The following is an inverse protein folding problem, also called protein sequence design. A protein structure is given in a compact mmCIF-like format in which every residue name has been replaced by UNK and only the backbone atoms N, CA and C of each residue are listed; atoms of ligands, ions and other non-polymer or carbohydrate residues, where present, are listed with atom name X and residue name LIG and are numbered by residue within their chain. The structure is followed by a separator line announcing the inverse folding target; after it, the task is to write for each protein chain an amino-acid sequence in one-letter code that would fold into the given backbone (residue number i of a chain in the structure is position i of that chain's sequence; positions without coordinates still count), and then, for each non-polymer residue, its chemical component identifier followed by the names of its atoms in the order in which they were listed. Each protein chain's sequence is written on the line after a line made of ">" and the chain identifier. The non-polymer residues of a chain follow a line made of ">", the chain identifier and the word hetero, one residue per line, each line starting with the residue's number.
data_IF_949175703241
#
_entry.id   IF_949175703241
#
_cell.length_a   1.000
_cell.length_b   1.000
_cell.length_c   1.000
_cell.angle_alpha   90.00
_cell.angle_beta   90.00
_cell.angle_gamma   90.00
#
_symmetry.space_group_name_H-M   'P 1'
#
loop_
_entity.id
_entity.type
_entity.pdbx_description
1 polymer ?
#
# COMPACT_ATOMS: atom_id res chain seq x y z
N UNK A 1 24.93 16.20 -8.58
CA UNK A 1 24.80 15.20 -7.88
C UNK A 1 23.27 14.01 -7.73
N UNK A 2 22.37 14.47 -8.09
CA UNK A 2 20.95 13.84 -8.96
C UNK A 2 20.91 13.18 -9.95
N UNK A 3 21.99 13.76 -11.10
CA UNK A 3 21.86 13.91 -12.75
C UNK A 3 23.03 12.14 -12.33
N UNK A 4 24.08 12.37 -11.57
CA UNK A 4 24.89 11.39 -11.40
C UNK A 4 24.01 9.64 -10.74
N UNK A 5 23.34 9.91 -9.63
CA UNK A 5 22.67 8.57 -9.13
C UNK A 5 21.49 8.46 -10.28
N UNK A 6 20.80 9.38 -11.37
CA UNK A 6 20.00 8.70 -12.34
C UNK A 6 20.78 8.10 -13.12
N UNK A 7 22.05 8.42 -13.95
CA UNK A 7 22.78 7.38 -14.36
C UNK A 7 23.91 6.45 -14.09
N UNK A 8 23.83 6.19 -12.85
CA UNK A 8 24.09 5.28 -11.36
C UNK A 8 23.10 4.40 -12.12
N UNK A 9 21.37 4.28 -11.43
CA UNK A 9 20.43 3.45 -11.36
C UNK A 9 20.08 3.21 -12.56
N UNK A 10 20.39 3.98 -13.69
CA UNK A 10 20.22 3.56 -15.32
C UNK A 10 20.82 2.46 -15.53
N UNK A 11 22.34 2.77 -15.44
CA UNK A 11 23.10 1.69 -16.10
C UNK A 11 23.90 0.53 -15.63
N UNK A 12 23.73 0.92 -14.10
CA UNK A 12 24.67 -0.27 -12.77
C UNK A 12 24.00 -1.97 -13.46
N UNK A 13 24.75 -2.72 -13.82
CA UNK A 13 24.48 -3.85 -14.27
C UNK A 13 23.77 -4.56 -12.95
N UNK A 14 22.76 -5.32 -12.97
CA UNK A 14 21.87 -5.83 -12.13
C UNK A 14 22.77 -6.40 -11.10
N UNK A 15 23.63 -7.70 -11.97
CA UNK A 15 24.41 -8.36 -10.90
C UNK A 15 24.86 -7.57 -9.85
N UNK A 16 25.75 -5.85 -9.89
CA UNK A 16 26.29 -5.47 -9.21
C UNK A 16 25.20 -4.58 -8.30
N UNK A 17 23.87 -4.12 -8.61
CA UNK A 17 22.76 -3.82 -7.74
C UNK A 17 22.59 -4.78 -6.77
N UNK A 18 22.41 -6.30 -7.55
CA UNK A 18 22.49 -7.83 -6.68
C UNK A 18 22.84 -7.44 -5.55
N UNK A 19 24.74 -7.60 -5.33
CA UNK A 19 25.79 -8.10 -4.64
C UNK A 19 25.54 -6.49 -3.80
N UNK A 20 25.15 -5.20 -4.33
CA UNK A 20 25.27 -4.04 -3.37
C UNK A 20 24.26 -4.26 -2.11
N UNK A 21 23.57 -4.55 -2.85
CA UNK A 21 21.83 -5.01 -1.92
C UNK A 21 22.71 -5.95 -0.92
N UNK A 22 22.70 -6.85 -1.32
CA UNK A 22 23.08 -8.26 -0.15
C UNK A 22 24.06 -7.69 1.09
N UNK A 23 25.06 -6.94 0.39
CA UNK A 23 26.18 -6.63 1.16
C UNK A 23 25.51 -5.56 2.14
N UNK A 24 25.00 -4.84 1.62
CA UNK A 24 24.47 -3.61 2.32
C UNK A 24 23.64 -3.94 3.21
N UNK A 25 22.58 -5.22 3.47
CA UNK A 25 21.52 -5.50 4.13
C UNK A 25 22.24 -6.44 4.74
N UNK A 26 23.55 -7.41 5.16
CA UNK A 26 24.04 -7.53 6.23
C UNK A 26 25.17 -6.58 6.96
N UNK A 27 25.06 -5.80 6.77
CA UNK A 27 26.29 -4.50 7.31
C UNK A 27 25.57 -4.49 8.43
N UNK A 28 26.38 -3.46 9.59
CA UNK A 28 25.64 -2.73 10.86
C UNK A 28 24.56 -2.30 10.10
N UNK A 29 23.49 -1.77 11.53
CA UNK A 29 22.16 -1.03 11.10
C UNK A 29 22.53 0.13 10.62
N UNK A 30 23.47 0.72 11.08
CA UNK A 30 23.73 2.21 10.74
C UNK A 30 24.07 2.27 9.30
N UNK A 31 25.58 1.50 8.96
CA UNK A 31 26.29 1.76 7.71
C UNK A 31 24.65 1.05 6.63
N UNK A 32 23.79 0.04 6.89
CA UNK A 32 23.09 -0.49 6.07
C UNK A 32 21.88 0.48 5.64
N UNK A 33 21.80 1.43 7.00
CA UNK A 33 20.52 2.51 6.71
C UNK A 33 21.37 3.75 5.86
N UNK A 34 22.10 3.85 5.66
CA UNK A 34 22.54 5.07 5.19
C UNK A 34 23.33 4.77 3.73
N UNK A 35 23.60 4.01 3.68
CA UNK A 35 23.93 2.96 2.00
C UNK A 35 22.31 3.29 1.50
N UNK A 36 21.54 2.20 1.75
CA UNK A 36 19.99 2.18 1.41
C UNK A 36 19.08 3.66 0.82
N UNK A 37 19.34 4.47 2.16
CA UNK A 37 18.82 5.59 2.37
C UNK A 37 19.44 6.57 0.88
N UNK A 38 20.97 6.54 0.60
CA UNK A 38 21.50 7.11 -0.34
C UNK A 38 20.89 6.89 -1.96
N UNK A 39 20.99 5.45 -1.80
CA UNK A 39 20.76 4.53 -3.04
C UNK A 39 18.63 5.12 -3.31
N UNK A 40 18.22 4.92 -2.04
CA UNK A 40 16.65 5.15 -2.47
C UNK A 40 16.11 6.52 -1.86
N UNK A 41 16.67 7.58 -1.85
CA UNK A 41 16.39 9.15 -1.59
C UNK A 41 15.82 9.59 -2.73
N UNK A 42 14.87 10.15 -2.77
CA UNK A 42 14.00 10.87 -3.77
C UNK A 42 14.88 11.69 -4.38
N UNK A 43 14.83 11.71 -5.92
CA UNK A 43 15.40 12.54 -7.07
C UNK A 43 14.43 14.15 -6.56
N UNK A 44 15.15 14.95 -6.97
CA UNK A 44 14.58 16.52 -6.92
C UNK A 44 13.50 16.66 -7.51
N UNK A 45 13.27 16.43 -8.43
CA UNK A 45 11.50 15.99 -9.68
C UNK A 45 10.63 15.30 -8.45
N UNK A 46 10.97 14.28 -8.01
CA UNK A 46 10.21 13.47 -7.49
C UNK A 46 9.16 14.34 -6.07
N UNK A 47 10.46 14.99 -5.47
CA UNK A 47 9.83 15.87 -3.87
C UNK A 47 8.72 16.52 -4.26
N UNK A 48 7.93 17.03 -5.15
CA UNK A 48 6.94 17.67 -5.16
C UNK A 48 5.64 16.83 -5.01
N UNK A 49 5.94 15.25 -4.55
CA UNK A 49 5.46 14.41 -4.98
C UNK A 49 5.13 14.25 -3.08
N UNK A 50 5.93 14.38 -2.36
CA UNK A 50 5.96 13.80 -1.02
C UNK A 50 5.34 14.82 0.24
N UNK A 51 4.47 14.83 1.02
CA UNK A 51 4.18 15.15 2.27
C UNK A 51 4.31 14.60 3.19
N UNK A 52 5.37 14.92 4.66
CA UNK A 52 5.70 13.59 5.37
C UNK A 52 5.15 13.76 6.75
N UNK A 53 4.52 13.14 7.86
CA UNK A 53 3.87 13.08 8.58
C UNK A 53 4.82 11.97 9.83
N UNK A 54 5.12 12.76 11.60
CA UNK A 54 5.27 12.42 12.40
C UNK A 54 4.33 13.02 13.41
N UNK A 55 3.26 11.93 13.72
CA UNK A 55 2.42 12.58 14.39
C UNK A 55 2.06 11.41 15.16
N UNK A 56 0.88 11.07 16.27
CA UNK A 56 0.72 10.48 17.60
C UNK A 56 0.30 9.33 16.81
N UNK A 57 -0.70 9.80 15.85
CA UNK A 57 -1.71 8.47 15.02
C UNK A 57 -0.17 7.61 13.89
N UNK A 58 0.58 8.04 13.63
CA UNK A 58 1.37 7.53 12.27
C UNK A 58 2.81 8.33 11.60
N UNK A 59 3.67 7.65 11.50
CA UNK A 59 4.84 7.88 10.87
C UNK A 59 4.96 7.49 9.56
N UNK A 60 5.14 8.34 8.36
CA UNK A 60 4.99 8.16 7.38
C UNK A 60 4.97 8.95 6.12
N UNK A 61 4.31 8.61 5.34
CA UNK A 61 4.60 10.00 3.53
C UNK A 61 3.35 9.77 3.10
N UNK A 62 2.45 10.77 2.57
CA UNK A 62 1.50 10.96 1.70
C UNK A 62 2.04 11.34 0.16
N UNK A 63 1.92 10.46 -0.57
CA UNK A 63 2.62 10.69 -2.04
C UNK A 63 1.46 10.62 -2.95
N UNK A 64 1.05 11.85 -3.49
CA UNK A 64 0.42 12.06 -4.46
C UNK A 64 1.00 13.22 -5.43
N UNK A 65 0.57 13.75 -7.03
CA UNK A 65 1.03 15.10 -7.25
C UNK A 65 1.05 16.32 -6.35
N UNK A 66 1.90 17.71 -6.72
CA UNK A 66 1.82 18.22 -5.78
C UNK A 66 1.82 18.11 -4.75
N UNK A 67 2.05 17.73 -3.47
CA UNK A 67 2.18 17.69 -2.32
C UNK A 67 3.01 18.67 -1.56
N UNK A 68 4.38 19.26 -2.28
CA UNK A 68 5.88 19.89 -1.55
C UNK A 68 4.85 21.34 -1.12
N UNK A 69 3.85 21.81 -1.75
CA UNK A 69 2.86 23.28 -1.40
C UNK A 69 1.70 22.71 -0.71
N UNK A 70 1.26 21.55 -0.01
CA UNK A 70 0.04 21.25 0.23
C UNK A 70 0.44 21.43 2.19
N UNK A 71 0.12 21.51 3.21
CA UNK A 71 -0.18 21.65 4.57
C UNK A 71 -0.54 20.24 4.91
N UNK A 72 -0.57 20.27 6.04
CA UNK A 72 -0.94 18.62 6.64
C UNK A 72 -2.70 18.59 6.01
N UNK A 73 -3.60 19.74 6.76
CA UNK A 73 -5.11 19.76 6.49
C UNK A 73 -5.28 19.26 4.93
N UNK A 74 -4.66 19.94 4.15
CA UNK A 74 -5.01 19.87 2.97
C UNK A 74 -4.77 18.60 2.23
N UNK A 75 -3.01 18.01 2.20
CA UNK A 75 -3.21 16.87 2.42
C UNK A 75 -3.82 15.55 2.97
N UNK A 76 -4.12 15.50 4.01
CA UNK A 76 -5.34 14.71 4.82
C UNK A 76 -6.77 15.25 3.43
N UNK A 77 -7.13 16.05 3.91
CA UNK A 77 -8.62 16.45 2.53
C UNK A 77 -8.54 16.06 1.39
N UNK A 78 -6.67 15.84 0.71
CA UNK A 78 -6.71 15.11 -0.71
C UNK A 78 -7.15 13.73 -0.51
N UNK A 79 -6.32 13.03 0.59
CA UNK A 79 -6.24 11.94 1.07
C UNK A 79 -7.91 11.10 1.13
N UNK A 80 -8.35 11.79 1.80
CA UNK A 80 -9.70 11.67 1.99
C UNK A 80 -11.13 11.49 0.60
N UNK A 81 -10.86 12.38 -0.64
CA UNK A 81 -11.06 12.28 -1.64
C UNK A 81 -10.62 11.31 -2.61
N UNK A 82 -9.09 10.90 -2.31
CA UNK A 82 -9.06 9.65 -3.19
C UNK A 82 -9.97 8.82 -3.40
N UNK A 83 -10.04 8.29 -4.67
CA UNK A 83 -10.86 6.85 -5.40
C UNK A 83 -10.09 6.00 -4.92
N UNK A 84 -8.67 5.62 -4.75
CA UNK A 84 -7.78 4.54 -4.94
C UNK A 84 -6.52 4.95 -3.63
N UNK A 85 -6.80 4.45 -2.15
CA UNK A 85 -5.24 4.57 -1.89
C UNK A 85 -4.72 3.68 -1.23
N UNK A 86 -3.81 3.53 -1.74
CA UNK A 86 -2.67 2.57 -1.65
C UNK A 86 -1.67 2.58 -0.31
N UNK A 87 -2.04 2.03 0.55
CA UNK A 87 -1.72 1.29 1.67
C UNK A 87 -0.33 0.52 1.41
N UNK A 88 1.03 1.05 1.87
CA UNK A 88 2.31 0.67 1.76
C UNK A 88 3.09 0.44 2.49
N UNK A 89 3.61 -0.49 2.93
CA UNK A 89 4.70 -1.22 3.52
C UNK A 89 6.09 -1.64 2.86
N UNK A 90 6.96 -0.72 3.11
CA UNK A 90 8.27 -1.14 2.18
C UNK A 90 9.20 -2.07 2.71
N UNK A 91 9.66 -3.14 2.36
CA UNK A 91 10.86 -4.10 2.82
C UNK A 91 11.61 -3.95 3.66
N UNK A 92 13.27 -4.57 3.10
CA UNK A 92 14.28 -4.02 3.55
C UNK A 92 14.62 -5.00 4.84
N UNK A 93 14.07 -5.97 5.18
CA UNK A 93 14.38 -7.30 6.48
C UNK A 93 14.05 -6.73 7.55
N UNK A 94 13.42 -5.33 7.71
CA UNK A 94 12.73 -5.38 9.26
C UNK A 94 14.19 -4.04 9.68
N UNK A 95 15.30 -3.77 8.88
CA UNK A 95 16.38 -3.25 9.48
C UNK A 95 16.52 -2.05 8.81
N UNK A 96 16.23 -2.17 7.59
CA UNK A 96 16.51 -1.05 6.64
C UNK A 96 15.11 -0.42 5.93
N UNK A 97 15.60 0.57 5.19
CA UNK A 97 14.20 1.15 4.34
C UNK A 97 13.62 2.32 5.00
N UNK A 98 12.48 3.05 4.30
CA UNK A 98 11.85 4.07 4.54
C UNK A 98 10.85 4.30 3.45
N UNK A 99 9.81 5.00 3.81
CA UNK A 99 8.27 5.39 3.58
C UNK A 99 8.49 6.45 1.75
N UNK A 100 9.77 6.14 1.25
CA UNK A 100 9.81 6.93 0.03
C UNK A 100 10.68 6.10 -0.84
N UNK A 101 11.19 4.94 -0.56
CA UNK A 101 11.96 3.90 -1.06
C UNK A 101 11.85 3.69 -2.82
N UNK A 102 10.79 3.55 -2.60
CA UNK A 102 10.12 3.26 -4.21
C UNK A 102 9.38 4.42 -4.89
N UNK A 103 9.70 6.01 -4.74
CA UNK A 103 9.33 6.77 -5.62
C UNK A 103 8.94 6.52 -7.17
N UNK A 104 9.79 6.08 -7.51
CA UNK A 104 9.56 5.41 -9.29
C UNK A 104 8.24 4.50 -9.94
N UNK A 105 7.96 3.46 -8.57
CA UNK A 105 6.75 2.64 -9.19
C UNK A 105 5.40 3.67 -8.18
N UNK A 106 6.42 3.69 -7.20
CA UNK A 106 4.61 4.90 -6.83
C UNK A 106 4.38 5.76 -7.91
N UNK A 107 5.68 6.89 -8.53
CA UNK A 107 4.85 8.36 -9.51
C UNK A 107 4.41 7.43 -10.66
N UNK A 108 4.71 6.00 -11.26
CA UNK A 108 4.50 5.23 -12.08
C UNK A 108 2.73 5.03 -11.95
N UNK A 109 2.44 4.27 -10.66
CA UNK A 109 0.94 3.92 -10.51
C UNK A 109 0.16 4.89 -10.43
N UNK A 110 0.91 6.03 -9.85
CA UNK A 110 -0.52 7.38 -9.58
C UNK A 110 -0.44 7.41 -11.10
N UNK A 111 0.52 8.07 -11.93
CA UNK A 111 0.27 8.12 -13.75
C UNK A 111 -0.87 7.43 -14.20
N UNK A 112 -0.34 5.99 -14.56
CA UNK A 112 -1.28 5.31 -15.10
C UNK A 112 -2.79 5.33 -14.17
N UNK A 113 -2.71 5.69 -12.99
CA UNK A 113 -4.32 5.66 -12.59
C UNK A 113 -4.89 6.51 -12.95
N UNK A 114 -4.13 7.58 -13.03
CA UNK A 114 -4.65 9.26 -13.02
C UNK A 114 -4.92 9.27 -15.05
N UNK A 115 -3.95 8.77 -16.04
CA UNK A 115 -4.05 8.91 -17.44
C UNK A 115 -4.87 7.66 -17.82
N UNK A 116 -5.18 6.30 -17.32
CA UNK A 116 -5.96 5.45 -18.08
C UNK A 116 -7.33 5.59 -17.45
N UNK A 117 -7.31 5.96 -16.33
CA UNK A 117 -8.87 5.84 -15.61
C UNK A 117 -9.49 7.09 -15.13
N UNK A 118 -8.85 8.20 -15.17
CA UNK A 118 -9.01 9.46 -14.65
C UNK A 118 -9.43 9.70 -13.13
N UNK A 119 -9.12 8.49 -12.32
CA UNK A 119 -9.05 8.81 -10.86
C UNK A 119 -7.84 9.25 -10.27
N UNK A 120 -7.88 9.91 -9.00
CA UNK A 120 -6.67 10.08 -8.06
C UNK A 120 -6.82 9.22 -6.97
N UNK A 121 -5.78 8.67 -7.47
CA UNK A 121 -4.59 7.73 -5.92
C UNK A 121 -4.45 9.08 -5.36
N UNK A 122 -4.25 8.24 -4.38
CA UNK A 122 -2.77 8.21 -3.04
C UNK A 122 -2.29 6.95 -2.40
N UNK A 123 -0.92 6.89 -2.46
CA UNK A 123 -0.33 6.36 -1.85
C UNK A 123 -0.06 7.19 -0.33
N UNK A 124 -0.28 6.06 0.98
CA UNK A 124 0.05 5.97 2.26
C UNK A 124 1.29 5.65 2.54
N UNK A 125 2.60 5.56 2.98
CA UNK A 125 3.41 4.58 2.91
C UNK A 125 3.86 4.65 4.32
N UNK A 126 4.27 3.99 4.92
CA UNK A 126 4.31 3.26 6.34
C UNK A 126 6.04 4.20 6.41
N UNK A 127 6.30 4.25 7.40
CA UNK A 127 7.82 4.62 8.13
C UNK A 127 7.84 3.56 9.81
N UNK A 128 8.10 2.83 9.40
CA UNK A 128 7.85 1.79 10.80
C UNK A 128 9.41 1.63 11.57
N UNK A 129 9.18 1.34 12.71
CA UNK A 129 10.40 1.66 13.28
C UNK A 129 11.27 0.16 13.05
N UNK A 130 12.76 0.62 12.92
CA UNK A 130 13.95 -0.54 12.27
C UNK A 130 14.37 -1.43 13.39
N UNK A 131 14.80 -3.07 13.62
CA UNK A 131 15.21 -3.42 13.81
C UNK A 131 16.80 -3.00 14.34
N UNK A 132 17.52 -3.26 15.05
CA UNK A 132 17.13 -3.75 16.58
C UNK A 132 16.87 -2.77 17.90
N UNK A 133 16.54 -1.71 16.91
CA UNK A 133 15.97 -1.11 18.37
C UNK A 133 14.38 -1.15 18.19
N UNK A 134 13.24 -1.26 17.28
CA UNK A 134 12.49 -1.78 17.97
C UNK A 134 12.13 -3.33 16.86
N UNK A 135 11.86 -3.90 17.83
CA UNK A 135 11.95 -5.58 17.33
C UNK A 135 10.17 -5.84 17.36
N UNK A 136 10.52 -6.87 16.90
CA UNK A 136 9.18 -7.76 16.74
C UNK A 136 8.59 -7.39 18.30
N UNK A 137 6.90 -7.07 18.40
CA UNK A 137 6.22 -7.13 17.32
C UNK A 137 6.10 -5.34 16.72
N UNK A 138 7.16 -4.20 17.43
CA UNK A 138 7.06 -3.03 17.27
C UNK A 138 7.11 -2.26 15.99
N UNK A 139 7.65 -2.64 14.97
CA UNK A 139 7.70 -2.46 13.39
C UNK A 139 5.71 -2.84 13.02
N UNK A 140 4.80 -3.87 13.56
CA UNK A 140 3.73 -4.19 13.31
C UNK A 140 2.84 -3.28 14.01
N UNK A 141 2.92 -3.22 15.02
CA UNK A 141 2.34 -2.08 16.31
C UNK A 141 2.42 -0.57 15.26
N UNK A 142 3.60 -0.27 14.56
CA UNK A 142 3.26 0.78 13.98
C UNK A 142 2.43 0.59 12.32
N UNK A 143 2.59 -0.50 12.17
CA UNK A 143 1.84 -0.52 10.89
C UNK A 143 0.14 -0.55 11.28
N UNK A 144 -0.14 -1.58 12.52
CA UNK A 144 -1.07 -1.64 12.41
C UNK A 144 -2.41 0.03 12.93
N UNK A 145 -1.69 0.54 13.44
CA UNK A 145 -1.69 1.87 14.57
C UNK A 145 -1.61 2.66 13.25
N UNK A 146 -0.99 3.23 12.11
CA UNK A 146 -1.21 3.43 10.78
C UNK A 146 -2.45 3.33 9.57
N UNK A 147 -3.09 1.54 10.06
CA UNK A 147 -4.19 1.31 9.23
C UNK A 147 -5.57 1.58 9.66
N UNK A 148 -5.61 1.38 11.05
CA UNK A 148 -6.47 2.08 12.19
C UNK A 148 -6.77 3.06 12.12
N UNK A 149 -5.63 4.33 12.17
CA UNK A 149 -6.01 5.78 11.92
C UNK A 149 -6.30 5.98 10.39
N UNK A 150 -6.06 5.13 9.55
CA UNK A 150 -6.89 5.34 8.25
C UNK A 150 -7.84 4.95 7.99
N UNK A 151 -8.29 4.08 8.74
CA UNK A 151 -9.72 3.54 8.25
C UNK A 151 -10.79 4.46 9.42
N UNK A 152 -9.97 3.97 10.86
CA UNK A 152 -10.95 4.81 11.61
C UNK A 152 -11.19 6.06 12.08
N UNK A 153 -9.42 6.32 12.42
CA UNK A 153 -9.49 7.74 12.40
C UNK A 153 -9.73 8.74 11.32
N UNK A 154 -9.51 8.46 10.25
CA UNK A 154 -9.79 9.10 8.95
C UNK A 154 -10.47 9.03 8.28
N UNK A 155 -11.69 7.84 8.79
CA UNK A 155 -12.97 6.98 8.46
C UNK A 155 -12.68 6.85 6.43
N UNK A 156 -11.34 6.52 5.77
CA UNK A 156 -11.36 5.79 5.18
C UNK A 156 -11.89 4.54 4.61
N UNK A 157 -12.72 4.68 3.71
CA UNK A 157 -13.56 3.24 3.66
C UNK A 157 -12.25 2.10 2.95
N UNK A 158 -12.16 0.77 4.11
CA UNK A 158 -11.22 -0.28 3.28
C UNK A 158 -11.47 -0.90 2.13
N UNK A 159 -12.80 -0.50 1.41
CA UNK A 159 -12.95 -0.78 0.23
C UNK A 159 -12.49 0.09 -0.88
N UNK A 160 -11.80 1.48 -0.84
CA UNK A 160 -10.92 1.87 -0.81
C UNK A 160 -9.40 1.61 -0.78
N UNK A 161 -9.17 0.69 -0.20
CA UNK A 161 -7.49 0.58 0.21
C UNK A 161 -7.13 -0.71 -0.41
N UNK A 162 -6.30 -0.44 -1.03
CA UNK A 162 -4.98 -1.74 -1.20
C UNK A 162 -4.01 -1.55 -0.66
N UNK A 163 -3.94 -2.45 -0.06
CA UNK A 163 -2.54 -2.73 0.63
C UNK A 163 -1.69 -3.00 0.16
N UNK A 164 -0.12 -3.00 -0.10
CA UNK A 164 1.05 -3.20 -0.60
C UNK A 164 2.37 -3.26 0.24
N UNK A 165 2.93 -4.45 0.09
CA UNK A 165 4.47 -4.28 0.80
C UNK A 165 5.07 -5.88 -0.21
N UNK A 166 6.21 -5.36 0.11
CA UNK A 166 7.55 -6.32 -0.40
C UNK A 166 8.58 -6.70 0.80
N UNK A 167 8.56 -8.32 0.75
CA UNK A 167 9.47 -8.87 1.18
C UNK A 167 8.81 -9.12 2.94
N UNK A 168 10.52 -8.30 3.65
CA UNK A 168 9.34 -7.45 5.08
C UNK A 168 8.17 -7.15 5.59
N UNK A 169 8.40 -5.87 4.45
CA UNK A 169 6.68 -5.75 4.51
C UNK A 169 5.86 -6.19 3.76
N UNK A 170 5.88 -7.23 2.85
CA UNK A 170 4.16 -7.70 2.96
C UNK A 170 4.06 -8.65 4.11
N UNK A 171 5.27 -9.41 4.70
CA UNK A 171 4.51 -10.10 6.12
C UNK A 171 3.71 -8.86 7.03
N UNK A 172 4.97 -7.51 6.88
CA UNK A 172 3.59 -6.74 7.97
C UNK A 172 2.44 -6.38 6.92
N UNK A 173 2.27 -6.25 5.90
CA UNK A 173 0.88 -6.51 5.58
C UNK A 173 0.02 -7.40 5.87
N UNK A 174 0.52 -8.48 5.68
CA UNK A 174 -0.30 -10.21 5.96
C UNK A 174 -0.56 -10.03 7.83
N UNK A 175 0.09 -9.35 8.76
CA UNK A 175 0.05 -9.69 9.79
C UNK A 175 -0.81 -8.55 10.23
N UNK A 176 -0.60 -7.16 9.67
CA UNK A 176 -1.82 -6.20 10.13
C UNK A 176 -3.12 -6.59 9.80
N UNK A 177 -3.11 -7.28 8.06
CA UNK A 177 -4.14 -7.90 8.01
C UNK A 177 -5.43 -8.95 9.19
N UNK A 178 -3.86 -10.03 9.48
CA UNK A 178 -4.66 -10.74 10.60
C UNK A 178 -4.75 -9.98 11.63
N UNK A 179 -3.60 -9.41 12.25
CA UNK A 179 -4.30 -8.15 13.96
C UNK A 179 -5.45 -7.64 13.90
N UNK A 180 -5.76 -6.80 12.86
CA UNK A 180 -7.20 -5.79 12.38
C UNK A 180 -8.04 -7.43 12.13
N UNK A 181 -8.52 -7.84 11.73
CA UNK A 181 -9.59 -8.74 11.24
C UNK A 181 -9.77 -10.10 11.93
N UNK A 182 -8.38 -10.92 12.30
CA UNK A 182 -8.77 -11.99 13.14
C UNK A 182 -7.50 -12.45 14.05
N UNK A 183 -7.23 -11.44 14.72
CA UNK A 183 -6.05 -11.76 15.97
C UNK A 183 -6.29 -13.00 16.43
N UNK A 184 -7.41 -13.72 16.85
CA UNK A 184 -7.10 -14.81 17.19
C UNK A 184 -6.67 -16.42 16.78
N UNK A 185 -6.74 -16.12 15.50
CA UNK A 185 -5.54 -16.98 14.18
C UNK A 185 -4.17 -17.03 15.20
N UNK A 186 -3.36 -15.88 15.84
CA UNK A 186 -2.43 -15.95 16.16
C UNK A 186 -1.97 -16.65 17.33
N UNK A 187 -2.63 -17.66 17.77
CA UNK A 187 -2.80 -18.50 19.04
C UNK A 187 -3.65 -19.65 18.52
N UNK A 188 -4.62 -20.10 17.51
CA UNK A 188 -5.56 -21.04 17.01
C UNK A 188 -5.60 -20.84 15.88
N UNK A 189 -5.16 -21.72 15.11
CA UNK A 189 -5.52 -21.05 13.24
C UNK A 189 -7.02 -21.52 12.60
N UNK A 190 -7.30 -22.18 13.58
CA UNK A 190 -8.90 -22.53 13.40
C UNK A 190 -10.03 -21.15 13.92
N UNK A 191 -9.48 -20.51 14.55
CA UNK A 191 -10.52 -19.34 15.14
C UNK A 191 -10.88 -18.33 14.12
N UNK A 192 -12.22 -17.65 14.14
CA UNK A 192 -13.29 -17.65 13.12
C UNK A 192 -12.91 -15.85 13.08
N UNK A 193 -13.16 -15.38 11.91
CA UNK A 193 -12.95 -14.13 12.03
C UNK A 193 -13.44 -13.40 13.04
N UNK A 194 -12.94 -12.37 13.49
CA UNK A 194 -13.71 -11.34 14.98
C UNK A 194 -14.26 -10.02 14.31
N UNK A 195 -13.98 -9.60 13.56
CA UNK A 195 -14.61 -8.75 12.84
C UNK A 195 -15.30 -8.61 11.22
N UNK A 196 -15.98 -9.44 11.77
CA UNK A 196 -17.34 -9.39 10.70
C UNK A 196 -17.93 -8.18 10.03
N UNK A 197 -18.11 -7.42 10.76
CA UNK A 197 -19.03 -5.94 10.24
C UNK A 197 -18.30 -5.08 9.92
N UNK A 198 -16.40 -5.31 10.03
CA UNK A 198 -15.81 -4.10 9.00
C UNK A 198 -15.47 -5.00 7.89
N UNK A 199 -15.38 -4.15 6.72
CA UNK A 199 -15.23 -4.62 5.23
C UNK A 199 -13.37 -4.67 5.24
N UNK A 200 -13.37 -6.26 4.82
CA UNK A 200 -11.73 -6.27 4.35
C UNK A 200 -11.40 -5.16 3.19
N UNK A 201 -10.40 -5.18 3.35
CA UNK A 201 -9.90 -4.14 2.07
C UNK A 201 -9.97 -4.37 0.74
N UNK A 202 -10.20 -3.82 -0.33
CA UNK A 202 -10.25 -3.84 -1.58
C UNK A 202 -9.32 -4.60 -2.53
N UNK A 203 -7.96 -4.93 -2.04
CA UNK A 203 -6.98 -6.18 -2.37
C UNK A 203 -5.58 -5.73 -1.83
N UNK A 204 -4.91 -6.52 -1.82
CA UNK A 204 -3.53 -6.54 -1.49
C UNK A 204 -2.51 -7.06 -2.99
N UNK A 205 -1.68 -6.56 -2.59
CA UNK A 205 -0.09 -6.55 -3.57
C UNK A 205 0.67 -7.10 -2.43
N UNK A 206 1.42 -8.11 -2.87
CA UNK A 206 2.41 -9.16 -1.92
C UNK A 206 3.62 -9.44 -3.01
N UNK A 207 4.52 -8.66 -2.75
CA UNK A 207 6.28 -8.74 -3.43
C UNK A 207 6.92 -9.43 -2.94
N UNK A 208 7.52 -10.96 -3.35
CA UNK A 208 8.29 -11.12 -2.72
C UNK A 208 8.01 -11.49 -0.98
N UNK A 209 7.03 -12.05 -0.38
CA UNK A 209 6.56 -11.69 0.88
C UNK A 209 7.50 -12.81 1.99
N UNK A 210 7.48 -12.54 2.89
CA UNK A 210 8.35 -13.23 3.97
C UNK A 210 6.82 -13.91 4.39
N UNK A 211 7.04 -15.29 4.77
CA UNK A 211 5.33 -16.00 4.80
C UNK A 211 5.89 -16.89 5.50
N UNK A 212 7.35 -17.19 5.83
CA UNK A 212 7.54 -18.46 6.45
C UNK A 212 9.07 -18.23 7.31
N UNK A 213 9.52 -18.84 8.43
CA UNK A 213 10.78 -18.85 8.75
C UNK A 213 11.80 -19.51 8.67
N UNK A 214 11.40 -20.57 7.27
CA UNK A 214 11.77 -21.93 7.41
C UNK A 214 13.12 -21.86 6.05
N UNK A 215 14.14 -22.41 6.53
CA UNK A 215 15.48 -21.78 5.61
C UNK A 215 16.01 -22.39 5.10
N UNK A 216 15.31 -24.15 4.90
CA UNK A 216 16.34 -25.76 4.45
C UNK A 216 15.08 -25.82 2.99
N UNK A 217 14.13 -24.81 2.64
CA UNK A 217 13.18 -25.45 1.29
C UNK A 217 14.34 -25.90 0.03
N UNK A 218 13.99 -25.84 -1.01
CA UNK A 218 14.62 -26.32 -2.09
C UNK A 218 15.42 -24.81 -2.65
N UNK A 219 14.35 -23.93 -2.60
CA UNK A 219 14.66 -22.50 -3.43
C UNK A 219 15.59 -22.16 -2.13
N UNK A 220 16.12 -21.92 -0.44
CA UNK A 220 16.95 -21.84 -0.17
C UNK A 220 18.44 -23.01 -0.39
N UNK A 221 18.13 -23.99 -0.93
CA UNK A 221 19.60 -24.62 -0.84
C UNK A 221 20.23 -24.36 -2.42
N UNK A 222 18.97 -23.74 -3.28
CA UNK A 222 19.88 -23.67 -4.57
C UNK A 222 19.72 -21.70 -4.33
N UNK A 223 19.65 -20.85 -3.81
CA UNK A 223 19.55 -19.56 -4.20
C UNK A 223 20.17 -18.51 -2.90
N UNK A 224 20.13 -19.44 -1.87
CA UNK A 224 21.23 -18.81 -0.36
C UNK A 224 22.02 -17.96 -0.74
N UNK A 225 23.19 -18.10 -1.75
CA UNK A 225 24.21 -17.66 -2.30
C UNK A 225 24.35 -17.09 -3.56
N UNK A 226 23.06 -17.03 -4.36
CA UNK A 226 22.54 -16.00 -5.39
C UNK A 226 21.81 -14.84 -5.47
N UNK A 227 20.95 -14.86 -4.29
CA UNK A 227 19.89 -14.22 -4.25
C UNK A 227 20.50 -12.89 -3.50
N UNK A 228 19.37 -11.99 -3.17
CA UNK A 228 19.74 -10.92 -2.40
C UNK A 228 19.22 -11.57 -0.77
N UNK A 229 18.21 -11.91 -0.54
CA UNK A 229 18.59 -12.47 0.62
C UNK A 229 19.50 -13.99 0.68
N UNK A 230 20.13 -13.41 2.21
CA UNK A 230 21.32 -14.62 2.39
C UNK A 230 20.86 -15.23 3.59
N UNK A 231 21.66 -16.65 3.77
CA UNK A 231 21.55 -16.93 5.10
C UNK A 231 22.06 -16.54 6.21
N UNK A 232 23.11 -14.94 5.47
CA UNK A 232 23.42 -14.31 6.75
C UNK A 232 22.30 -12.85 7.27
N UNK A 233 21.60 -12.53 6.21
CA UNK A 233 20.56 -12.14 6.61
C UNK A 233 19.48 -12.29 7.88
N UNK A 234 18.74 -13.55 7.06
CA UNK A 234 18.04 -14.39 8.15
C UNK A 234 18.59 -14.34 9.64
N UNK A 235 20.04 -14.66 9.68
CA UNK A 235 20.29 -15.33 10.91
C UNK A 235 20.31 -13.59 11.59
N UNK A 236 20.49 -12.40 10.88
CA UNK A 236 20.10 -11.16 11.30
C UNK A 236 19.05 -10.85 11.61
N UNK A 237 18.28 -11.09 10.80
CA UNK A 237 16.47 -10.81 11.29
C UNK A 237 16.19 -11.86 12.58
N UNK A 238 16.64 -12.91 12.46
CA UNK A 238 16.36 -13.66 13.74
C UNK A 238 16.35 -13.37 14.71
N UNK A 239 18.10 -12.79 14.95
CA UNK A 239 18.56 -12.00 15.97
C UNK A 239 17.74 -10.52 16.26
N UNK A 240 17.90 -10.22 15.58
CA UNK A 240 17.75 -8.32 15.64
C UNK A 240 16.12 -8.16 15.83
N UNK A 241 15.33 -8.71 14.63
CA UNK A 241 13.78 -8.46 14.78
C UNK A 241 13.28 -9.23 15.81
N UNK A 242 13.26 -10.44 15.85
CA UNK A 242 12.08 -11.61 16.14
C UNK A 242 13.43 -11.85 17.77
N UNK A 243 14.33 -11.43 17.91
CA UNK A 243 14.90 -11.12 19.28
C UNK A 243 15.31 -12.86 19.56
N UNK A 244 15.65 -13.84 18.60
CA UNK A 244 15.80 -15.13 19.08
C UNK A 244 17.46 -15.16 19.83
N UNK A 245 17.86 -15.69 20.04
CA UNK A 245 17.11 -16.93 21.11
C UNK A 245 16.23 -16.80 22.44
N UNK A 246 16.59 -14.91 22.94
CA UNK A 246 15.25 -15.06 23.38
C UNK A 246 14.57 -14.93 23.45
N UNK A 247 13.68 -14.51 22.27
CA UNK A 247 12.39 -14.88 22.31
C UNK A 247 11.88 -16.36 22.10
N UNK A 248 10.85 -16.81 22.76
CA UNK A 248 10.41 -18.57 21.90
C UNK A 248 9.53 -18.45 20.92
N UNK A 249 9.92 -19.73 19.83
CA UNK A 249 9.25 -19.49 18.29
C UNK A 249 7.92 -19.12 18.25
N UNK A 250 7.27 -20.11 19.36
CA UNK A 250 5.88 -20.18 19.56
C UNK A 250 5.02 -18.91 19.96
N UNK A 251 5.73 -18.01 20.35
CA UNK A 251 5.66 -16.65 20.25
C UNK A 251 5.53 -15.98 19.12
N UNK A 252 5.84 -16.36 17.80
CA UNK A 252 6.39 -15.58 17.06
C UNK A 252 5.08 -15.86 15.90
N UNK A 253 4.14 -15.31 16.00
CA UNK A 253 2.92 -15.62 15.15
C UNK A 253 3.42 -15.45 13.56
N UNK A 254 4.13 -14.56 13.06
CA UNK A 254 4.69 -14.53 11.51
C UNK A 254 5.16 -15.49 11.03
N UNK A 255 5.62 -16.17 12.06
CA UNK A 255 6.38 -17.34 11.95
C UNK A 255 5.75 -18.89 11.29
N UNK A 256 3.68 -18.74 11.99
CA UNK A 256 2.71 -19.85 11.91
C UNK A 256 2.68 -19.62 11.09
N UNK A 257 2.21 -18.32 10.00
CA UNK A 257 1.34 -17.86 8.97
C UNK A 257 1.10 -19.11 7.81
N UNK A 258 2.66 -19.65 7.09
CA UNK A 258 2.46 -20.89 6.60
C UNK A 258 1.95 -22.06 6.60
N UNK A 259 1.58 -22.08 8.22
CA UNK A 259 0.54 -23.57 8.71
C UNK A 259 -0.83 -23.15 8.40
N UNK A 260 -1.55 -21.56 8.06
CA UNK A 260 -3.14 -21.49 7.48
C UNK A 260 -2.49 -22.27 5.91
N UNK A 261 -3.90 -23.35 6.07
CA UNK A 261 -4.50 -23.71 4.99
C UNK A 261 -5.29 -24.07 4.04
N UNK A 262 -6.69 -22.88 4.84
CA UNK A 262 -8.08 -22.63 4.23
C UNK A 262 -8.20 -21.51 5.39
N UNK A 263 -9.24 -21.13 4.77
CA UNK A 263 -10.50 -19.71 5.30
C UNK A 263 -9.44 -18.63 4.93
N UNK A 264 -8.90 -18.16 3.73
CA UNK A 264 -8.22 -16.91 4.19
C UNK A 264 -8.78 -15.86 4.22
N UNK A 265 -10.19 -16.13 3.89
CA UNK A 265 -11.23 -15.08 3.92
C UNK A 265 -11.44 -14.33 4.99
N UNK A 266 -11.14 -15.00 5.93
CA UNK A 266 -10.89 -14.67 7.92
C UNK A 266 -9.98 -12.65 7.53
N UNK A 267 -8.92 -12.67 7.57
CA UNK A 267 -8.04 -11.50 7.06
C UNK A 267 -7.93 -10.95 5.57
N UNK A 268 -7.56 -11.89 4.57
CA UNK A 268 -7.16 -11.60 3.30
C UNK A 268 -8.34 -11.44 2.46
N UNK A 269 -8.19 -9.85 1.74
CA UNK A 269 -9.14 -9.43 0.92
C UNK A 269 -9.04 -10.35 0.02
N UNK A 270 -10.25 -10.31 -0.45
CA UNK A 270 -11.16 -11.05 -1.76
C UNK A 270 -10.09 -11.02 -3.10
N UNK A 271 -9.76 -10.03 -3.15
CA UNK A 271 -8.31 -9.88 -4.46
C UNK A 271 -7.32 -9.47 -4.13
N UNK A 272 -6.08 -10.31 -4.20
CA UNK A 272 -4.47 -10.71 -4.32
C UNK A 272 -4.09 -10.80 -5.25
N UNK A 273 -2.73 -9.64 -5.39
CA UNK A 273 -1.51 -9.94 -6.19
C UNK A 273 -0.40 -10.36 -5.62
N UNK A 274 -0.08 -11.68 -6.33
CA UNK A 274 1.33 -12.15 -6.00
C UNK A 274 2.17 -12.19 -6.51
N UNK A 275 3.06 -11.11 -6.52
CA UNK A 275 4.86 -11.33 -7.22
C UNK A 275 5.94 -11.98 -6.57
N UNK A 276 6.69 -12.99 -7.40
CA UNK A 276 7.72 -13.50 -6.66
C UNK A 276 9.10 -13.41 -7.95
N UNK A 277 10.57 -13.56 -7.52
CA UNK A 277 11.68 -14.01 -8.20
C UNK A 277 11.35 -16.17 -8.41
N UNK A 278 11.74 -16.18 -9.37
CA UNK A 278 12.08 -17.57 -9.63
C UNK A 278 13.77 -17.86 -8.94
N UNK A 279 14.23 -17.53 -8.84
CA UNK A 279 15.50 -16.94 -8.53
C UNK A 279 15.91 -16.54 -7.35
N UNK A 280 14.78 -17.07 -6.17
CA UNK A 280 14.65 -16.28 -4.81
C UNK A 280 14.85 -17.52 -3.52
N UNK A 281 15.18 -17.05 -2.75
CA UNK A 281 15.19 -17.63 -1.44
C UNK A 281 13.85 -18.12 -1.12
N UNK A 282 12.88 -16.94 -0.96
CA UNK A 282 11.15 -17.03 -0.21
C UNK A 282 10.51 -17.56 -0.91
N UNK A 283 10.86 -18.08 -2.55
CA UNK A 283 10.12 -19.14 -3.60
C UNK A 283 8.76 -19.99 -3.18
N UNK A 284 9.42 -20.94 -2.22
CA UNK A 284 8.99 -22.17 -2.24
C UNK A 284 7.52 -21.99 -1.09
N UNK A 285 7.93 -21.16 -0.31
CA UNK A 285 7.00 -21.08 1.12
C UNK A 285 5.64 -20.00 0.45
N UNK A 286 6.67 -19.14 -0.49
CA UNK A 286 5.67 -18.41 -1.16
C UNK A 286 4.85 -18.95 -1.97
N UNK A 287 5.31 -20.09 -2.95
CA UNK A 287 4.26 -20.79 -3.85
C UNK A 287 3.32 -21.99 -3.14
N UNK A 288 3.66 -22.32 -2.12
CA UNK A 288 2.94 -22.91 -1.14
C UNK A 288 1.94 -22.06 -0.28
N UNK A 289 1.96 -21.19 -0.13
CA UNK A 289 0.74 -20.42 0.35
C UNK A 289 0.33 -20.07 -0.71
N UNK A 290 0.58 -19.79 -1.85
CA UNK A 290 -0.12 -19.11 -2.89
C UNK A 290 -1.90 -20.40 -3.54
N UNK A 291 -0.84 -21.95 -3.21
CA UNK A 291 -1.34 -22.97 -3.83
C UNK A 291 -2.28 -23.53 -2.53
N UNK A 292 -2.19 -23.43 -1.42
CA UNK A 292 -2.84 -22.98 -0.02
C UNK A 292 -4.39 -22.38 -0.17
N UNK A 293 -3.77 -21.10 -0.88
CA UNK A 293 -5.15 -19.71 -1.20
C UNK A 293 -5.51 -20.19 -2.27
N UNK A 294 -5.43 -20.78 -3.66
CA UNK A 294 -5.90 -21.50 -4.49
C UNK A 294 -7.05 -22.45 -4.02
N UNK A 295 -6.54 -23.17 -3.53
CA UNK A 295 -7.12 -24.45 -2.75
C UNK A 295 -8.50 -24.05 -1.81
N UNK A 296 -8.18 -23.20 -1.51
CA UNK A 296 -9.19 -22.93 -0.24
C UNK A 296 -10.49 -21.89 -0.99
N UNK A 297 -9.89 -21.43 -2.41
CA UNK A 297 -11.07 -21.05 -3.58
C UNK A 297 -11.51 -19.56 -3.33
N UNK A 298 -11.70 -19.20 -2.03
CA UNK A 298 -11.92 -18.28 -1.80
C UNK A 298 -11.71 -16.84 -1.78
N UNK A 299 -10.71 -16.20 -1.93
CA UNK A 299 -9.65 -15.61 -2.57
C UNK A 299 -9.01 -15.70 -4.15
N UNK A 300 -9.62 -14.42 -4.68
CA UNK A 300 -8.85 -14.47 -6.05
C UNK A 300 -7.51 -14.35 -6.00
N UNK A 301 -6.38 -14.84 -6.64
CA UNK A 301 -5.20 -14.94 -6.14
C UNK A 301 -4.66 -14.91 -7.87
N UNK A 302 -3.74 -13.32 -8.35
CA UNK A 302 -3.48 -13.55 -9.39
C UNK A 302 -1.73 -13.56 -8.61
N UNK A 303 -0.86 -14.58 -9.73
CA UNK A 303 0.47 -14.88 -9.41
C UNK A 303 0.92 -14.89 -10.41
N UNK A 304 2.09 -13.76 -10.24
CA UNK A 304 2.82 -13.64 -11.01
C UNK A 304 4.44 -14.06 -10.44
N UNK A 305 5.10 -15.12 -11.60
CA UNK A 305 6.84 -15.74 -11.12
C UNK A 305 7.15 -15.48 -12.74
N UNK A 306 8.47 -14.40 -12.59
CA UNK A 306 9.18 -14.19 -13.82
C UNK A 306 11.07 -14.43 -12.80
N UNK A 307 11.43 -14.77 -13.67
CA UNK A 307 13.44 -15.58 -13.71
C UNK A 307 14.15 -14.20 -13.04
N UNK A 308 13.80 -13.91 -11.79
CA UNK A 308 14.72 -13.10 -11.33
C UNK A 308 14.74 -13.51 -10.01
N UNK A 309 15.58 -12.35 -8.93
CA UNK A 309 15.96 -12.41 -7.99
C UNK A 309 14.81 -11.67 -7.24
N UNK A 310 14.95 -12.05 -5.62
CA UNK A 310 14.30 -11.35 -4.99
C UNK A 310 13.86 -9.66 -5.00
N UNK A 311 12.15 -9.70 -4.68
CA UNK A 311 12.04 -8.36 -5.17
C UNK A 311 12.19 -7.36 -6.82
N UNK A 312 12.49 -8.15 -7.83
CA UNK A 312 12.71 -7.55 -8.59
C UNK A 312 11.69 -6.66 -9.55
N UNK A 313 10.11 -6.49 -8.58
CA UNK A 313 9.35 -6.07 -8.94
C UNK A 313 9.56 -4.28 -8.22
N UNK A 314 9.41 -4.40 -7.27
CA UNK A 314 9.67 -3.47 -6.25
C UNK A 314 10.96 -2.94 -6.58
N UNK A 315 12.27 -3.48 -6.63
CA UNK A 315 13.71 -2.69 -7.60
C UNK A 315 13.54 -3.04 -8.88
N UNK A 316 13.22 -2.02 -9.33
CA UNK A 316 13.33 -2.07 -10.87
C UNK A 316 14.81 -2.30 -11.41
N UNK A 317 16.13 -2.51 -10.63
CA UNK A 317 17.60 -2.18 -11.10
C UNK A 317 17.76 -3.89 -10.76
N UNK A 318 16.86 -4.47 -10.50
CA UNK A 318 17.30 -5.85 -10.46
C UNK A 318 16.78 -6.25 -12.11
N UNK A 319 16.00 -5.73 -12.36
CA UNK A 319 15.54 -6.15 -14.25
C UNK A 319 16.47 -6.01 -15.26
N UNK A 320 17.15 -6.97 -16.13
CA UNK A 320 17.71 -6.55 -17.08
C UNK A 320 17.05 -5.07 -18.23
N UNK A 321 18.12 -5.03 -18.98
CA UNK A 321 17.22 -3.30 -19.77
C UNK A 321 16.60 -4.18 -20.54
N UNK A 322 16.58 -5.03 -21.62
CA UNK A 322 15.96 -5.90 -22.60
C UNK A 322 14.61 -6.33 -21.97
N UNK A 323 14.54 -6.57 -21.00
CA UNK A 323 13.30 -7.07 -20.37
C UNK A 323 12.61 -5.58 -19.23
N UNK A 324 13.23 -4.37 -19.16
CA UNK A 324 12.56 -3.38 -18.63
C UNK A 324 11.13 -3.15 -19.07
N UNK A 325 10.49 -3.87 -20.30
CA UNK A 325 9.12 -3.39 -21.13
C UNK A 325 8.42 -4.48 -19.70
N UNK A 326 8.48 -5.25 -19.02
CA UNK A 326 8.22 -5.91 -18.58
C UNK A 326 7.53 -5.29 -16.96
N UNK A 327 8.51 -4.48 -16.37
CA UNK A 327 8.53 -3.76 -15.49
C UNK A 327 7.07 -2.46 -16.00
N UNK A 328 6.75 -2.33 -16.86
CA UNK A 328 6.07 -0.95 -17.32
C UNK A 328 4.53 -1.88 -18.03
N UNK A 329 4.65 -3.20 -18.26
CA UNK A 329 3.29 -4.40 -18.31
C UNK A 329 2.89 -4.63 -16.76
N UNK A 330 3.98 -4.73 -16.04
CA UNK A 330 3.77 -5.24 -14.41
C UNK A 330 2.98 -4.15 -13.54
N UNK A 331 3.21 -2.75 -13.92
CA UNK A 331 2.68 -1.35 -13.50
C UNK A 331 1.63 -1.16 -14.06
N UNK A 332 0.86 -1.49 -15.15
CA UNK A 332 -0.09 -1.31 -15.77
C UNK A 332 -1.05 -2.49 -15.52
N UNK A 333 -0.83 -3.62 -15.18
CA UNK A 333 -0.77 -5.00 -14.58
C UNK A 333 -1.88 -4.33 -12.74
N UNK A 334 -0.91 -4.25 -12.32
CA UNK A 334 -0.90 -3.86 -10.86
C UNK A 334 -1.95 -2.29 -10.56
N UNK A 335 -2.18 -1.34 -11.51
CA UNK A 335 -2.81 -0.51 -11.84
C UNK A 335 -4.40 -1.00 -12.10
N UNK A 336 -4.68 -1.99 -13.31
CA UNK A 336 -5.68 -2.46 -13.32
C UNK A 336 -6.17 -3.00 -12.17
N UNK A 337 -5.37 -4.18 -11.54
CA UNK A 337 -5.70 -4.80 -10.45
C UNK A 337 -6.30 -3.69 -9.63
N UNK A 338 -5.43 -2.51 -9.24
CA UNK A 338 -6.12 -1.85 -7.95
C UNK A 338 -7.65 -1.06 -8.62
N UNK A 339 -7.90 -1.05 -9.77
CA UNK A 339 -9.16 -0.33 -10.04
C UNK A 339 -10.14 -1.18 -9.94
N UNK A 340 -9.79 -2.57 -10.22
CA UNK A 340 -10.92 -3.34 -10.82
C UNK A 340 -11.34 -4.09 -9.26
N UNK A 341 -10.21 -4.07 -8.32
CA UNK A 341 -9.99 -4.72 -6.70
C UNK A 341 -11.39 -3.66 -6.30
N UNK A 342 -11.10 -1.74 -6.04
CA UNK A 342 -11.95 -1.18 -5.65
C UNK A 342 -13.43 -1.16 -5.86
N UNK A 343 -13.53 -1.36 -6.96
CA UNK A 343 -14.61 -1.35 -8.48
C UNK A 343 -15.85 -2.39 -7.59
N UNK A 344 -14.76 -3.64 -7.65
CA UNK A 344 -15.73 -5.18 -6.75
C UNK A 344 -16.16 -4.84 -5.52
N UNK A 345 -14.92 -4.51 -4.97
CA UNK A 345 -15.15 -3.93 -3.43
C UNK A 345 -16.30 -2.62 -2.89
N UNK A 346 -16.44 -1.86 -3.72
CA UNK A 346 -17.43 -0.89 -4.13
C UNK A 346 -19.31 -1.10 -4.00
N UNK A 347 -19.34 -2.13 -5.49
CA UNK A 347 -20.53 -2.74 -5.96
C UNK A 347 -20.76 -3.20 -4.81
N UNK A 348 -19.90 -4.27 -4.03
CA UNK A 348 -20.12 -5.66 -2.97
C UNK A 348 -20.80 -4.94 -1.69
N UNK A 349 -20.31 -3.69 -1.28
CA UNK A 349 -21.00 -2.92 -0.45
C UNK A 349 -22.55 -2.30 -0.49
N UNK A 350 -22.78 -1.75 -2.04
CA UNK A 350 -24.34 -1.39 -2.34
C UNK A 350 -24.95 -3.06 -2.55
N UNK A 351 -24.70 -3.46 -2.97
CA UNK A 351 -25.66 -4.70 -3.12
C UNK A 351 -26.16 -5.04 -1.66
N UNK A 352 -24.97 -5.50 -1.00
CA UNK A 352 -25.23 -5.94 0.70
C UNK A 352 -26.22 -4.81 1.37
N UNK A 353 -25.84 -3.05 1.20
CA UNK A 353 -26.74 -2.06 1.61
C UNK A 353 -28.62 -2.77 1.09
N UNK A 354 -28.10 -2.98 -0.50
CA UNK A 354 -30.28 -2.87 -1.16
C UNK A 354 -30.80 -4.35 -0.52
N UNK A 355 -30.08 -5.27 -0.43
CA UNK A 355 -30.13 -6.99 0.21
C UNK A 355 -30.74 -6.56 1.81
N UNK A 356 -30.09 -5.71 2.51
CA UNK A 356 -30.55 -5.53 4.01
C UNK A 356 -32.12 -4.72 3.87
N UNK A 357 -31.75 -3.49 3.03
CA UNK A 357 -33.36 -2.52 2.64
C UNK A 357 -34.21 -3.09 2.24
N UNK A 358 -34.53 -4.12 1.18
CA UNK A 358 -35.52 -5.18 1.23
C UNK A 358 -36.02 -6.03 2.34
N UNK A 359 -34.53 -6.81 2.73
CA UNK A 359 -34.69 -7.43 3.75
C UNK A 359 -35.55 -7.32 4.83
N UNK A 360 -35.72 -5.56 5.36
CA UNK A 360 -36.02 -5.06 6.14
C UNK A 360 -36.94 -4.49 6.06
N UNK A 361 -37.64 -4.17 4.46
CA UNK A 361 -38.62 -3.90 3.94
C UNK A 361 -39.66 -4.80 3.39
N UNK A 362 -39.50 -5.93 3.23
CA UNK A 362 -39.89 -7.41 3.54
C UNK A 362 -40.51 -7.67 5.26
N UNK A 363 -39.67 -7.45 5.92
CA UNK A 363 -40.04 -7.65 7.61
C UNK A 363 -40.70 -6.59 7.72
N UNK A 364 -40.73 -5.26 7.60
CA UNK A 364 -41.91 -4.55 8.00
C UNK A 364 -42.78 -4.52 7.25
N UNK A 365 -43.39 -5.21 6.08
CA UNK A 365 -44.11 -5.52 5.16
C UNK A 365 -44.84 -6.67 5.61
N UNK A 366 -44.28 -7.68 6.59
CA UNK A 366 -44.89 -9.04 7.48
C UNK A 366 -45.06 -8.53 8.80
N UNK A 367 -44.71 -7.23 9.30
CA UNK A 367 -44.70 -6.57 10.55
C UNK A 367 -46.78 -5.81 10.18
N UNK A 368 -46.78 -5.32 9.36
CA UNK A 368 -48.02 -4.30 8.75
C UNK A 368 -49.05 -5.18 7.97
N UNK A 369 -49.15 -6.53 8.08
CA UNK A 369 -50.12 -7.37 7.39
C UNK A 369 -50.89 -7.93 8.81
N UNK A 370 -51.72 -7.06 8.97
CA UNK A 370 -52.94 -6.93 10.11
C UNK A 370 -54.02 -6.27 10.48
N UNK A 371 -54.32 -5.36 8.94
CA UNK A 371 -55.19 -4.33 9.14
C UNK A 371 -55.96 -4.43 7.79
N UNK A 372 -57.28 -5.48 7.95
CA UNK A 372 -58.26 -5.12 7.08
C UNK A 372 -59.27 -4.07 6.87
N UNK A 373 -58.76 -3.04 6.07
CA UNK A 373 -59.65 -2.06 5.87
C UNK A 373 -59.96 -2.19 3.96
N UNK A 374 -61.51 -3.07 3.72
CA UNK A 374 -61.81 -2.71 1.92
C UNK A 374 -61.92 -1.33 1.84
N UNK A 375 -60.75 -1.18 0.54
CA UNK A 375 -61.22 -0.07 -0.05
C UNK A 375 -61.44 -0.69 -1.65
N UNK A 376 -62.55 -0.35 -1.99
CA UNK A 376 -63.08 -0.99 -3.74
C UNK A 376 -62.15 0.16 -4.54
N UNK A 377 -61.28 -0.59 -5.73
CA UNK A 377 -60.67 -0.05 -6.56
C UNK A 377 -61.01 -0.12 -8.10
N UNK A 378 -62.63 0.15 -8.24
CA UNK A 378 -62.85 0.16 -9.79
C UNK A 378 -63.24 1.70 -10.15
N UNK A 379 -61.94 2.42 -10.31
CA UNK A 379 -62.68 3.66 -11.58
C UNK A 379 -60.91 4.06 -12.23
N UNK A 380 -60.64 4.32 -13.21
CA UNK A 380 -60.18 5.06 -13.76
C UNK A 380 -58.93 4.46 -14.52
N UNK A 381 -59.36 3.78 -16.23
CA UNK A 381 -58.60 3.90 -16.80
C UNK A 381 -58.12 5.33 -17.57
N UNK A 382 -57.22 5.38 -18.40
CA UNK A 382 -57.07 6.82 -19.40
C UNK A 382 -55.89 6.91 -18.89
N UNK A 383 -54.41 7.00 -19.57
CA UNK A 383 -53.95 7.83 -20.89
C UNK A 383 -52.74 7.39 -21.92
N UNK A 384 -52.23 7.05 -22.37
CA UNK A 384 -51.59 7.31 -23.83
C UNK A 384 -50.14 7.02 -23.67
N UNK A 385 -50.31 5.78 -24.38
CA UNK A 385 -49.39 5.95 -26.05
C UNK A 385 -47.92 6.41 -25.99
N UNK A 386 -47.04 5.23 -26.51
CA UNK A 386 -46.19 5.49 -27.91
C UNK A 386 -44.67 5.67 -27.46
N UNK A 387 -43.21 5.34 -27.92
CA UNK A 387 -42.83 4.96 -29.23
C UNK A 387 -41.80 3.87 -28.80
N UNK A 388 -41.72 2.93 -29.78
CA UNK A 388 -40.27 2.14 -29.61
C UNK A 388 -39.02 2.52 -30.60
N UNK A 389 -37.96 1.78 -30.44
CA UNK A 389 -36.70 2.06 -30.94
C UNK A 389 -35.74 1.23 -31.27
N UNK A 390 -35.05 1.04 -32.31
CA UNK A 390 -33.97 -0.40 -32.91
C UNK A 390 -32.37 -0.43 -32.49
N UNK A 391 -31.92 -1.35 -32.68
CA UNK A 391 -30.71 -1.36 -32.87
C UNK A 391 -30.31 -0.84 -33.78
N UNK A 392 -28.79 -0.29 -34.02
CA UNK A 392 -27.72 -1.37 -34.56
C UNK A 392 -26.45 -1.53 -34.42
N UNK A 393 -25.75 -2.44 -34.40
CA UNK A 393 -24.32 -2.90 -34.46
C UNK A 393 -23.72 -2.88 -36.35
N UNK A 394 -22.94 -1.80 -35.97
CA UNK A 394 -21.66 -1.42 -37.25
C UNK A 394 -20.47 -0.52 -36.80
N UNK A 395 -19.27 -1.09 -36.71
CA UNK A 395 -17.87 -0.34 -37.08
C UNK A 395 -16.13 -1.13 -36.66
N UNK A 396 -15.88 -2.00 -36.45
CA UNK A 396 -14.36 -2.56 -36.26
C UNK A 396 -13.05 -1.79 -37.38
N UNK A 397 -14.04 -1.14 -38.20
CA UNK A 397 -13.31 -0.36 -38.62
C UNK A 397 -11.68 0.64 -38.26
N UNK A 398 -12.34 1.21 -37.28
CA UNK A 398 -11.90 2.48 -37.08
C UNK A 398 -10.71 2.78 -35.89
N UNK A 399 -10.26 1.74 -35.40
CA UNK A 399 -9.49 1.11 -34.49
C UNK A 399 -8.00 1.74 -34.72
N UNK A 400 -7.62 1.03 -35.70
CA UNK A 400 -5.95 1.14 -36.20
C UNK A 400 -5.73 2.10 -36.84
N UNK A 401 -6.51 3.10 -37.08
CA UNK A 401 -5.95 4.82 -37.61
C UNK A 401 -5.70 5.12 -36.41
N UNK A 402 -6.69 5.18 -35.03
CA UNK A 402 -6.02 5.92 -33.82
C UNK A 402 -5.24 5.23 -32.75
N UNK A 403 -4.85 4.37 -33.15
CA UNK A 403 -3.06 4.31 -32.78
C UNK A 403 -2.12 4.67 -33.19
N UNK A 404 -2.36 5.28 -34.74
CA UNK A 404 -0.82 5.69 -34.96
C UNK A 404 -1.00 7.13 -34.56
N UNK A 405 -2.15 7.58 -34.75
CA UNK A 405 -2.33 9.42 -34.33
C UNK A 405 -1.98 9.50 -32.76
N UNK A 406 -2.16 8.40 -31.83
CA UNK A 406 -1.56 8.63 -30.31
C UNK A 406 -0.10 8.89 -30.49
N UNK A 407 1.01 8.05 -31.06
CA UNK A 407 2.29 7.87 -30.97
C UNK A 407 3.24 9.38 -31.72
N UNK A 408 2.24 9.89 -32.31
CA UNK A 408 2.78 11.42 -32.43
C UNK A 408 2.34 12.54 -31.83
N UNK A 409 1.86 12.33 -30.47
CA UNK A 409 1.46 13.50 -29.76
C UNK A 409 2.78 13.36 -28.32
N UNK A 410 3.09 12.66 -28.72
CA UNK A 410 4.24 12.07 -27.21
C UNK A 410 5.73 13.25 -27.64
N UNK A 411 5.76 13.73 -28.85
CA UNK A 411 6.93 14.56 -28.60
C UNK A 411 6.76 15.87 -28.77
N UNK A 412 5.44 16.80 -28.23
CA UNK A 412 5.45 18.30 -27.94
C UNK A 412 5.92 18.81 -26.59
N UNK A 413 6.21 19.88 -26.32
CA UNK A 413 6.25 20.47 -25.11
C UNK A 413 4.93 20.85 -23.82
N UNK A 414 4.86 20.48 -23.05
CA UNK A 414 3.74 21.43 -22.05
C UNK A 414 3.19 22.78 -22.58
N UNK A 415 2.58 23.26 -23.24
CA UNK A 415 1.47 24.30 -22.82
C UNK A 415 -0.04 24.81 -22.83
N UNK A 416 -0.36 23.29 -21.85
CA UNK A 416 -1.94 23.82 -21.61
C UNK A 416 -2.27 23.95 -20.18
N UNK A 417 -1.90 24.29 -19.26
CA UNK A 417 -1.94 24.68 -18.33
C UNK A 417 -1.93 25.90 -17.61
N UNK A 418 -2.27 27.26 -18.66
CA UNK A 418 -2.29 28.64 -18.71
C UNK A 418 -3.85 28.79 -18.18
N UNK A 419 -4.57 27.90 -18.65
CA UNK A 419 -6.61 28.55 -19.07
C UNK A 419 -7.28 27.49 -18.04
N UNK A 420 -6.92 27.53 -17.08
CA UNK A 420 -8.11 26.69 -15.72
C UNK A 420 -7.83 27.90 -14.44
N UNK A 421 -8.71 28.56 -14.79
CA UNK A 421 -9.06 30.02 -12.82
C UNK A 421 -9.41 28.91 -12.40
N UNK A 422 -8.75 29.16 -10.95
CA UNK A 422 -8.99 28.34 -9.52
C UNK A 422 -9.90 29.94 -8.90
N UNK A 423 -10.98 29.34 -7.97
CA UNK A 423 -11.40 30.73 -7.13
C UNK A 423 -10.26 31.19 -6.32
N UNK A 424 -10.09 32.51 -6.30
CA UNK A 424 -9.13 33.09 -5.14
C UNK A 424 -9.44 32.76 -3.98
N UNK A 425 -8.68 32.63 -3.15
CA UNK A 425 -9.10 32.59 -1.54
C UNK A 425 -9.38 34.27 -1.12
N UNK A 426 -10.06 33.96 0.10
CA UNK A 426 -10.14 35.40 0.61
C UNK A 426 -9.80 36.47 1.55
N UNK A 427 -9.20 37.64 1.33
CA UNK A 427 -8.40 38.28 1.21
C UNK A 427 -8.46 38.82 3.44
N UNK A 428 -7.24 37.75 3.79
CA UNK A 428 -7.59 38.14 5.17
C UNK A 428 -6.83 39.52 5.67
N UNK A 429 -7.23 40.70 5.99
CA UNK A 429 -7.18 41.53 6.25
C UNK A 429 -6.29 42.05 7.60
N UNK A 430 -4.52 41.90 7.71
CA UNK A 430 -3.78 42.28 8.98
C UNK A 430 -4.60 43.68 9.20
N UNK A 431 -5.04 43.88 10.44
CA UNK A 431 -4.45 45.02 11.40
C UNK A 431 -3.56 45.08 12.40
N UNK A 432 -2.72 46.01 12.01
CA UNK A 432 -1.86 46.13 13.33
C UNK A 432 -2.32 47.25 14.61
N UNK A 433 -1.77 46.79 15.65
CA UNK A 433 -1.66 47.39 16.78
C UNK A 433 -1.16 46.73 17.76
N UNK A 434 0.41 46.72 18.64
CA UNK A 434 0.69 46.81 19.79
C UNK A 434 0.01 46.92 20.97
N UNK A 435 0.03 46.62 21.59
CA UNK A 435 0.74 47.33 23.82
C UNK A 435 1.70 46.41 24.37
N UNK A 436 2.64 47.37 24.69
CA UNK A 436 3.91 47.34 25.67
C UNK A 436 3.48 46.73 26.97
N UNK A 437 4.21 45.83 27.62
CA UNK A 437 4.93 45.93 28.86
C UNK A 437 3.48 46.34 30.06
N UNK A 438 3.68 45.68 31.52
CA UNK A 438 4.73 45.21 32.36
C UNK A 438 4.61 44.00 33.04
N UNK A 439 5.89 43.16 33.75
CA UNK A 439 6.34 43.46 35.15
C UNK A 439 7.50 42.65 35.13
N UNK A 440 8.59 43.49 36.00
CA UNK A 440 10.10 43.10 35.81
C UNK A 440 10.18 41.88 36.86
N UNK A 441 11.53 41.01 37.31
CA UNK A 441 12.25 40.40 37.76
C UNK A 441 11.97 40.21 39.21
N UNK A 442 12.73 38.70 39.16
CA UNK A 442 13.77 38.72 40.53
C UNK A 442 14.76 37.65 40.21
N UNK A 443 15.81 37.99 39.89
CA UNK A 443 17.21 37.08 40.21
C UNK A 443 17.35 35.94 41.01
N UNK A 444 17.99 34.84 41.20
CA UNK A 444 18.81 34.72 42.51
C UNK A 444 20.09 33.51 41.55
N UNK A 445 21.26 33.67 41.72
CA UNK A 445 22.04 32.59 41.26
C UNK A 445 23.36 32.93 42.61
N UNK A 446 23.31 31.97 43.81
CA UNK A 446 24.62 32.21 44.04
C UNK A 446 25.84 31.82 43.83
N UNK A 447 27.25 32.61 44.10
CA UNK A 447 28.07 32.34 43.56
C UNK A 447 28.75 31.92 44.21
N UNK A 448 30.38 31.38 44.10
CA UNK A 448 31.96 31.25 45.16
C UNK A 448 32.73 30.29 44.03
N UNK A 449 33.78 30.19 43.51
CA UNK A 449 34.95 30.71 43.65
C UNK A 449 35.48 29.78 44.86
N UNK A 450 36.80 29.11 44.87
CA UNK A 450 38.25 29.66 44.16
C UNK A 450 39.16 28.29 44.62
N UNK A 451 40.25 28.11 43.98
CA UNK A 451 41.50 28.61 43.86
C UNK A 451 42.39 27.33 43.50
N UNK A 452 43.55 27.41 43.26
CA UNK A 452 44.69 26.80 42.88
C UNK A 452 45.00 25.40 43.39
N UNK A 453 46.25 24.85 42.34
CA UNK A 453 47.37 24.81 41.90
C UNK A 453 47.79 24.41 40.52
#
# INVERSE_FOLDING_TARGET
>A
MDDIRKVIKKNSPPAVVLQTLRTALTMPPAAARNIIKDLTRPLGDQKRFIRKFNNEHWKGTLIMSEMIRCDDDIAIQRLKKADIVIFEVHGGGFRVGHSTMYMESFISWLRLIKSKYNLYACIMSVEYGLAPMHKYPGPLNDCVKAFDYLTNGLGISPSKIVLSGDSAGGALVLETLIQTYAPAILQDLSAPRENFKQPLPAGALLSSPLVSGVIETESWKLFHKTDVVSMGLSKLIYKEYLGLPETKIEDLPIMRLHHVKNNFDRFMPKNVMVFIGDKEVLRDDVVNMVNAVKKDGKTNIQFIKENYAHDWFMVHELVKKKDKHLIAKYDEMFVDFCVDAVEQACKSLVDTATKSTIKNTRKASEDTVNINETIDVDQLVSNDHIISEKNPAVNAVNIEKKITDITKKFDEPFELFEKIDFPAAPAVVHKPNTILSEYAIITDRPSKNSVSV
#
